data_IF_181044291968
#
_entry.id   IF_181044291968
#
_cell.length_a   1.000
_cell.length_b   1.000
_cell.length_c   1.000
_cell.angle_alpha   90.00
_cell.angle_beta   90.00
_cell.angle_gamma   90.00
#
_symmetry.space_group_name_H-M   'P 1'
#
loop_
_entity.id
_entity.type
_entity.pdbx_description
1 polymer ?
#
# COMPACT_ATOMS: atom_id res chain seq x y z
N UNK A 1 4.03 -1.14 16.64
CA UNK A 1 4.97 -0.29 15.67
C UNK A 1 5.70 0.91 16.93
N UNK A 2 7.09 0.41 16.91
CA UNK A 2 8.23 1.44 17.77
C UNK A 2 9.48 1.77 17.24
N UNK A 3 9.54 1.51 15.85
CA UNK A 3 10.86 1.63 15.01
C UNK A 3 10.92 3.58 14.67
N UNK A 4 12.08 4.32 14.65
CA UNK A 4 12.37 5.62 14.61
C UNK A 4 11.36 5.98 13.41
N UNK A 5 11.14 5.49 12.45
CA UNK A 5 10.68 5.87 11.15
C UNK A 5 9.38 6.10 11.69
N UNK A 6 8.25 4.96 12.08
CA UNK A 6 7.37 4.84 12.71
C UNK A 6 6.97 6.01 13.76
N UNK A 7 7.58 6.47 14.40
CA UNK A 7 7.31 7.51 15.57
C UNK A 7 7.52 9.35 14.69
N UNK A 8 8.04 9.54 13.42
CA UNK A 8 9.33 10.28 13.03
C UNK A 8 7.71 11.34 12.75
N UNK A 9 6.84 11.15 12.27
CA UNK A 9 6.16 12.15 11.53
C UNK A 9 6.48 12.33 10.32
N UNK A 10 7.41 11.70 9.48
CA UNK A 10 7.81 11.90 8.61
C UNK A 10 8.11 10.58 7.53
N UNK A 11 7.73 10.15 7.97
CA UNK A 11 8.18 8.59 7.07
C UNK A 11 6.98 7.48 7.04
N UNK A 12 7.00 7.08 5.93
CA UNK A 12 5.38 5.69 6.01
C UNK A 12 6.66 4.53 5.91
N UNK A 13 8.22 4.36 5.88
CA UNK A 13 8.79 3.44 5.44
C UNK A 13 9.37 3.09 7.14
N UNK A 14 8.57 2.36 7.31
CA UNK A 14 8.41 1.14 8.76
C UNK A 14 10.23 -0.07 8.39
N UNK A 15 11.01 0.58 9.44
CA UNK A 15 12.29 -0.03 9.63
C UNK A 15 12.69 -1.59 9.69
N UNK A 16 11.68 -2.46 10.38
CA UNK A 16 11.45 -3.76 10.44
C UNK A 16 10.62 -4.24 9.34
N UNK A 17 9.79 -3.50 8.79
CA UNK A 17 8.18 -4.38 8.12
C UNK A 17 8.39 -3.98 6.79
N UNK A 18 8.99 -2.47 6.68
CA UNK A 18 9.69 -2.00 5.14
C UNK A 18 8.53 -2.79 3.85
N UNK A 19 9.33 -2.97 2.50
CA UNK A 19 9.03 -3.31 1.33
C UNK A 19 9.36 -4.70 1.23
N UNK A 20 8.72 -5.39 1.81
CA UNK A 20 8.45 -7.33 1.47
C UNK A 20 9.07 -7.69 0.37
N UNK A 21 10.34 -8.70 0.31
CA UNK A 21 11.18 -8.91 -1.00
C UNK A 21 11.82 -10.23 -0.74
N UNK A 22 11.72 -11.53 0.14
CA UNK A 22 12.12 -12.05 0.87
C UNK A 22 11.06 -13.64 0.28
N UNK A 23 10.15 -12.94 0.98
CA UNK A 23 8.79 -13.90 0.60
C UNK A 23 8.57 -14.82 1.59
N UNK A 24 9.31 -14.32 2.59
CA UNK A 24 8.61 -15.16 3.60
C UNK A 24 8.50 -14.48 4.92
N UNK A 25 7.87 -15.13 6.36
CA UNK A 25 7.40 -14.29 7.15
C UNK A 25 8.06 -13.83 8.23
N UNK A 26 8.18 -12.30 8.50
CA UNK A 26 9.49 -11.93 9.14
C UNK A 26 9.64 -12.54 10.26
N UNK A 27 8.89 -13.32 10.98
CA UNK A 27 8.61 -13.74 12.43
C UNK A 27 10.05 -15.08 12.41
N UNK A 28 9.78 -16.10 11.53
CA UNK A 28 10.36 -16.81 11.38
C UNK A 28 11.45 -17.54 10.23
N UNK A 29 11.27 -16.79 9.25
CA UNK A 29 12.02 -16.63 7.96
C UNK A 29 11.25 -18.18 7.47
N UNK A 30 9.78 -18.29 7.01
CA UNK A 30 9.23 -19.37 6.96
C UNK A 30 8.36 -18.41 5.76
N UNK A 31 7.41 -19.81 4.61
CA UNK A 31 6.10 -19.45 3.73
C UNK A 31 5.59 -19.77 5.01
N UNK A 32 4.03 -19.66 4.34
CA UNK A 32 2.82 -20.20 5.06
C UNK A 32 2.13 -21.06 4.04
N UNK A 33 2.62 -20.83 2.75
CA UNK A 33 1.94 -21.70 1.34
C UNK A 33 2.94 -22.48 0.74
N UNK A 34 2.41 -23.79 0.71
CA UNK A 34 2.63 -24.96 -0.23
C UNK A 34 2.24 -25.27 -0.95
N UNK A 35 2.08 -26.09 -2.03
CA UNK A 35 1.79 -26.53 -3.15
C UNK A 35 2.13 -28.23 -3.57
N UNK A 36 1.44 -29.38 -3.23
CA UNK A 36 1.88 -30.39 -3.31
C UNK A 36 3.05 -30.86 -2.58
N UNK A 37 3.50 -30.08 -1.22
CA UNK A 37 4.76 -30.29 -0.31
C UNK A 37 5.74 -29.02 -0.65
N UNK A 38 5.72 -28.43 -1.96
CA UNK A 38 6.88 -27.59 -2.25
C UNK A 38 6.32 -26.43 -1.84
N UNK A 39 7.11 -25.24 -1.41
CA UNK A 39 7.20 -24.30 -0.73
C UNK A 39 6.54 -23.06 -1.64
N UNK A 40 5.67 -22.44 -1.56
CA UNK A 40 5.17 -21.31 -2.64
C UNK A 40 5.62 -19.70 -1.42
N UNK A 41 6.25 -18.84 -2.24
CA UNK A 41 6.92 -18.20 -1.23
C UNK A 41 5.96 -16.87 -1.51
N UNK A 42 5.93 -15.74 -0.39
CA UNK A 42 4.52 -14.81 -0.18
C UNK A 42 5.04 -13.32 -1.38
N UNK A 43 4.68 -12.72 -1.06
CA UNK A 43 4.74 -11.33 -2.00
C UNK A 43 4.15 -10.18 -1.32
N UNK A 44 4.65 -9.12 -1.12
CA UNK A 44 4.83 -7.99 -0.71
C UNK A 44 4.17 -7.89 0.77
N UNK A 45 4.63 -9.17 1.49
CA UNK A 45 3.98 -9.38 3.12
C UNK A 45 2.55 -9.35 2.86
N UNK A 46 1.69 -9.52 1.51
CA UNK A 46 -0.18 -9.50 1.65
C UNK A 46 0.10 -11.09 1.01
N UNK A 47 0.25 -11.46 0.05
CA UNK A 47 -0.01 -12.18 -0.99
C UNK A 47 -1.28 -12.56 -1.39
N UNK A 48 -2.17 -11.60 -1.77
CA UNK A 48 -3.53 -11.60 -1.67
C UNK A 48 -4.46 -12.32 -3.05
N UNK A 49 -3.75 -13.00 -3.56
CA UNK A 49 -3.91 -13.78 -4.59
C UNK A 49 -4.50 -15.44 -4.02
N UNK A 50 -4.65 -15.48 -2.90
CA UNK A 50 -5.34 -16.15 -2.27
C UNK A 50 -6.62 -16.67 -1.50
N UNK A 51 -7.53 -17.50 -0.90
CA UNK A 51 -8.57 -17.27 -0.29
C UNK A 51 -8.26 -17.04 1.09
N UNK A 52 -7.25 -17.47 1.77
CA UNK A 52 -6.26 -17.09 2.76
C UNK A 52 -4.96 -16.85 2.64
N UNK A 53 -4.63 -15.60 3.57
CA UNK A 53 -3.63 -15.32 3.77
C UNK A 53 -2.92 -15.28 4.95
N UNK A 54 -1.69 -15.50 5.70
CA UNK A 54 -1.28 -14.78 6.72
C UNK A 54 -0.35 -13.81 6.64
N UNK A 55 -0.52 -12.71 7.85
CA UNK A 55 0.00 -11.51 7.25
C UNK A 55 0.82 -10.98 8.98
N UNK A 56 1.32 -10.12 8.65
CA UNK A 56 2.36 -9.84 10.19
C UNK A 56 0.98 -8.73 10.47
N UNK A 57 0.68 -8.44 11.24
CA UNK A 57 -0.22 -7.46 11.90
C UNK A 57 0.09 -6.27 11.95
N UNK A 58 0.99 -5.65 12.09
CA UNK A 58 1.44 -4.41 11.42
C UNK A 58 1.38 -4.20 9.90
N UNK A 59 1.06 -5.06 9.13
CA UNK A 59 0.67 -4.79 7.52
C UNK A 59 -0.58 -5.45 7.45
N UNK A 60 -1.69 -5.41 8.60
CA UNK A 60 -3.02 -4.95 8.26
C UNK A 60 -3.64 -3.99 9.21
N UNK A 61 -4.85 -3.42 8.53
CA UNK A 61 -5.53 -2.15 9.03
C UNK A 61 -6.28 -2.47 9.11
N UNK A 62 -7.19 -2.52 10.53
CA UNK A 62 -8.76 -2.60 10.25
C UNK A 62 -9.16 -1.31 9.91
N UNK A 63 -10.40 -1.61 9.29
CA UNK A 63 -11.60 -1.25 8.56
C UNK A 63 -12.53 -1.07 9.39
N UNK A 64 -13.90 0.06 9.03
CA UNK A 64 -15.48 -0.17 9.35
C UNK A 64 -15.73 -1.71 8.53
N UNK A 65 -16.55 -2.71 9.47
CA UNK A 65 -17.39 -3.52 9.22
C UNK A 65 -18.11 -3.61 7.59
N UNK A 66 -18.92 -1.77 7.51
CA UNK A 66 -19.90 -1.25 6.92
C UNK A 66 -19.15 -0.59 5.58
N UNK A 67 -17.96 -1.02 5.39
CA UNK A 67 -17.33 -0.06 4.36
C UNK A 67 -17.53 -1.40 2.94
N UNK A 68 -17.72 -0.81 1.64
CA UNK A 68 -17.63 -1.87 0.44
C UNK A 68 -16.15 -2.56 0.23
N UNK A 69 -15.79 -4.45 0.24
CA UNK A 69 -14.66 -4.37 0.27
C UNK A 69 -14.13 -4.49 -1.10
N UNK A 70 -15.17 -4.65 -2.12
CA UNK A 70 -15.02 -4.67 -3.47
C UNK A 70 -14.40 -2.86 -3.91
N UNK A 71 -14.47 -2.29 -3.11
CA UNK A 71 -14.20 -1.03 -4.02
C UNK A 71 -13.00 -0.67 -2.61
N UNK A 72 -13.17 -0.45 -1.73
CA UNK A 72 -12.06 -0.27 -0.67
C UNK A 72 -10.26 -0.51 -0.95
N UNK A 73 -10.45 -2.09 -1.08
CA UNK A 73 -9.45 -3.30 -1.75
C UNK A 73 -8.35 -2.13 -2.33
N UNK A 74 -8.76 -1.38 -3.27
CA UNK A 74 -7.94 -0.17 -4.02
C UNK A 74 -6.88 0.80 -3.72
N UNK A 75 -7.53 0.92 -1.86
CA UNK A 75 -6.97 1.91 -1.53
C UNK A 75 -5.20 1.31 -0.74
N UNK A 76 -5.60 0.07 -0.69
CA UNK A 76 -3.96 -0.37 -0.22
C UNK A 76 -2.79 -0.67 -0.62
N UNK A 77 -2.83 0.03 -2.71
CA UNK A 77 -1.91 0.32 -2.94
C UNK A 77 -2.05 1.67 -3.98
N UNK A 78 -2.68 0.88 -5.06
CA UNK A 78 -2.17 2.17 -6.02
C UNK A 78 -2.79 3.48 -5.66
N UNK A 79 -4.14 3.42 -5.87
CA UNK A 79 -4.93 4.61 -5.64
C UNK A 79 -4.62 5.50 -4.09
N UNK A 80 -4.08 4.83 -3.02
CA UNK A 80 -3.39 5.75 -1.87
C UNK A 80 -2.39 5.94 -2.30
N UNK A 81 -1.27 5.32 -3.42
CA UNK A 81 0.11 5.63 -3.11
C UNK A 81 -0.24 7.22 -4.34
N UNK A 82 -1.05 7.27 -5.51
CA UNK A 82 -1.56 8.52 -6.28
C UNK A 82 -1.99 9.32 -5.50
N UNK A 83 -2.73 9.21 -4.45
CA UNK A 83 -3.76 10.33 -3.76
C UNK A 83 -1.94 10.80 -2.57
N UNK A 84 -1.80 10.22 -2.05
CA UNK A 84 -0.35 10.56 -1.03
C UNK A 84 0.37 11.11 -1.83
N UNK A 85 1.13 10.67 -3.20
CA UNK A 85 1.77 11.89 -3.77
C UNK A 85 1.69 12.95 -4.41
N UNK A 86 0.34 13.51 -4.53
CA UNK A 86 -0.17 14.72 -4.74
C UNK A 86 -0.42 15.30 -3.23
N UNK A 87 -0.81 14.47 -2.08
CA UNK A 87 -1.07 15.16 -1.02
C UNK A 87 -0.16 15.45 0.06
N UNK A 88 0.85 14.60 -0.09
CA UNK A 88 1.81 14.72 1.03
C UNK A 88 2.71 14.79 0.47
N UNK A 89 3.29 14.80 -0.29
CA UNK A 89 4.58 15.00 -1.41
C UNK A 89 4.77 15.73 -2.12
N UNK A 90 3.87 16.12 -3.46
CA UNK A 90 3.86 16.93 -4.05
C UNK A 90 3.10 18.79 -3.61
N UNK A 91 2.17 18.21 -2.60
CA UNK A 91 1.82 19.36 -1.88
C UNK A 91 1.03 20.11 -2.89
N UNK A 92 0.04 19.41 -3.39
CA UNK A 92 -1.03 20.28 -4.80
C UNK A 92 -1.96 21.15 -3.70
N UNK A 93 -1.66 22.24 -4.16
CA UNK A 93 -2.44 23.34 -3.57
C UNK A 93 -3.56 23.85 -4.87
N UNK A 94 -5.43 24.26 -4.44
CA UNK A 94 -6.50 24.24 -5.51
C UNK A 94 -5.60 25.42 -6.32
N UNK A 95 -6.14 25.33 -7.65
CA UNK A 95 -5.56 25.90 -8.85
C UNK A 95 -4.62 25.62 -8.97
N UNK A 96 -3.80 24.81 -8.80
CA UNK A 96 -2.10 24.37 -9.42
C UNK A 96 -2.81 23.77 -11.21
N UNK A 97 -1.66 23.91 -11.39
CA UNK A 97 -1.51 23.29 -13.03
C UNK A 97 -0.66 21.69 -12.80
N UNK A 98 -1.37 20.96 -12.99
CA UNK A 98 -0.41 19.36 -12.48
C UNK A 98 -0.16 18.63 -14.19
N UNK A 99 1.04 18.41 -14.48
CA UNK A 99 1.11 17.40 -15.46
C UNK A 99 1.60 16.05 -14.76
N UNK A 100 1.11 14.85 -15.31
CA UNK A 100 0.47 13.89 -15.10
C UNK A 100 1.54 12.73 -15.85
N UNK A 101 2.61 11.74 -15.95
CA UNK A 101 3.61 11.32 -16.54
C UNK A 101 2.78 9.67 -15.86
N UNK A 102 1.60 9.02 -16.91
CA UNK A 102 0.68 7.95 -16.89
C UNK A 102 -0.12 7.62 -16.80
N UNK A 103 -1.21 7.40 -16.93
CA UNK A 103 -2.25 7.05 -16.87
C UNK A 103 -3.15 5.70 -16.47
N UNK A 104 -2.03 5.29 -15.71
CA UNK A 104 -2.71 3.73 -14.93
C UNK A 104 -3.18 4.31 -13.38
N UNK A 105 -3.55 3.23 -12.97
CA UNK A 105 -4.43 3.74 -11.34
C UNK A 105 -3.78 4.84 -10.60
N UNK A 106 -2.43 4.59 -10.32
CA UNK A 106 -1.95 5.67 -9.42
C UNK A 106 -1.97 7.16 -10.30
N UNK A 107 -1.48 7.60 -11.53
CA UNK A 107 -1.68 8.67 -11.92
C UNK A 107 -3.32 9.01 -12.09
N UNK A 108 -3.89 8.13 -12.45
CA UNK A 108 -5.68 8.29 -12.36
C UNK A 108 -6.01 8.94 -10.95
N UNK A 109 -5.13 8.34 -9.75
CA UNK A 109 -5.54 8.66 -8.32
C UNK A 109 -5.44 10.02 -8.28
N UNK A 110 -3.93 10.82 -8.82
CA UNK A 110 -3.59 12.20 -9.02
C UNK A 110 -4.58 13.22 -9.05
N UNK A 111 -5.40 12.58 -10.24
CA UNK A 111 -6.39 13.86 -10.55
C UNK A 111 -7.63 13.76 -10.32
N UNK A 112 -8.10 12.91 -8.81
CA UNK A 112 -9.16 12.95 -8.07
C UNK A 112 -8.70 14.18 -7.24
N UNK A 113 -7.62 14.99 -7.00
CA UNK A 113 -7.98 16.21 -6.38
C UNK A 113 -8.73 17.22 -6.80
N UNK A 114 -10.37 17.83 -6.35
CA UNK A 114 -10.87 18.10 -6.91
C UNK A 114 -11.05 19.29 -7.24
N UNK A 115 -9.47 19.72 -7.54
CA UNK A 115 -9.63 21.67 -7.38
C UNK A 115 -8.07 22.06 -8.63
N UNK A 116 -7.83 20.96 -9.06
CA UNK A 116 -6.66 21.10 -10.26
C UNK A 116 -6.85 20.92 -11.41
N UNK A 117 -6.58 21.78 -12.50
CA UNK A 117 -6.54 21.77 -13.73
C UNK A 117 -5.52 20.76 -14.12
N UNK A 118 -6.08 19.36 -14.66
CA UNK A 118 -4.62 18.36 -14.97
C UNK A 118 -4.75 18.33 -16.70
N UNK A 119 -3.74 19.09 -16.94
CA UNK A 119 -3.19 18.97 -18.76
C UNK A 119 -2.60 18.17 -19.13
#
# INVERSE_FOLDING_TARGET
MSCKHCVSGKSNMCQTLGLERKGVMHSDQTTRFSIGGKPVYHYCAVSSFSEYAVVHSGCAVKVSPTMPMDRICLLSCGASAGLGAAWNVADVSKGSSVVIFGLGTVGLSVSIYGGCYCM
#
